data_IF_931381536099
#
_entry.id   IF_931381536099
#
_cell.length_a   1.000
_cell.length_b   1.000
_cell.length_c   1.000
_cell.angle_alpha   90.00
_cell.angle_beta   90.00
_cell.angle_gamma   90.00
#
_symmetry.space_group_name_H-M   'P 1'
#
loop_
_entity.id
_entity.type
_entity.pdbx_description
1 polymer ?
#
# COMPACT_ATOMS: atom_id res chain seq x y z
N UNK A 1 -13.98 -14.02 14.32
CA UNK A 1 -13.39 -14.03 12.96
C UNK A 1 -12.07 -14.14 13.57
N UNK A 2 -11.22 -15.48 13.29
CA UNK A 2 -9.65 -15.22 13.22
C UNK A 2 -8.89 -13.95 12.65
N UNK A 3 -8.04 -13.22 13.51
CA UNK A 3 -7.16 -11.78 13.16
C UNK A 3 -6.54 -12.04 11.80
N UNK A 4 -6.50 -11.56 10.86
CA UNK A 4 -5.26 -10.96 9.68
C UNK A 4 -5.05 -9.70 10.15
N UNK A 5 -3.52 -9.74 9.68
CA UNK A 5 -2.37 -8.42 9.23
C UNK A 5 -2.34 -8.11 8.10
N UNK A 6 -2.74 -7.16 7.89
CA UNK A 6 -2.25 -6.67 6.46
C UNK A 6 -1.34 -5.49 6.65
N UNK A 7 0.04 -5.54 6.30
CA UNK A 7 1.05 -4.72 6.70
C UNK A 7 1.53 -4.45 5.31
N UNK A 8 1.70 -3.06 5.15
CA UNK A 8 1.97 -2.09 3.62
C UNK A 8 3.13 -1.51 4.48
N UNK A 9 4.72 -1.80 3.61
CA UNK A 9 5.95 -0.97 4.03
C UNK A 9 6.31 -0.11 2.83
N UNK A 10 6.87 1.55 3.07
CA UNK A 10 7.16 2.20 1.98
C UNK A 10 8.34 1.90 1.71
N UNK A 11 8.38 3.01 0.63
CA UNK A 11 9.87 2.90 -0.21
C UNK A 11 11.12 3.25 1.22
N UNK A 12 11.03 3.74 1.95
CA UNK A 12 12.32 3.91 3.28
C UNK A 12 12.34 3.30 3.89
N UNK A 13 11.88 2.10 3.90
CA UNK A 13 12.19 0.69 4.93
C UNK A 13 12.92 -0.34 3.65
N UNK A 14 12.23 -0.11 2.59
CA UNK A 14 12.73 -0.99 1.29
C UNK A 14 14.36 -0.24 0.88
N UNK A 15 13.83 0.82 1.04
CA UNK A 15 15.84 1.34 0.15
C UNK A 15 16.95 1.52 0.96
N UNK A 16 16.34 1.21 2.25
CA UNK A 16 17.59 0.82 3.30
C UNK A 16 17.92 -0.42 3.88
N UNK A 17 18.87 -1.31 3.03
CA UNK A 17 18.92 -2.31 3.72
C UNK A 17 18.76 -2.81 5.55
N UNK A 18 19.66 -2.26 5.85
CA UNK A 18 19.30 -2.40 7.38
C UNK A 18 18.43 -2.09 7.88
N UNK A 19 16.90 -1.40 7.55
CA UNK A 19 16.18 -0.99 8.32
C UNK A 19 15.25 -2.61 7.31
N UNK A 20 15.04 -2.65 6.08
CA UNK A 20 14.67 -3.94 6.30
C UNK A 20 14.60 -5.14 6.62
N UNK A 21 15.95 -5.11 6.91
CA UNK A 21 16.60 -6.63 7.41
C UNK A 21 15.78 -6.44 8.82
N UNK A 22 15.81 -5.56 9.71
CA UNK A 22 15.50 -5.28 10.71
C UNK A 22 13.94 -5.46 10.95
N UNK A 23 13.26 -4.79 9.82
CA UNK A 23 12.03 -4.89 10.08
C UNK A 23 11.20 -6.33 9.94
N UNK A 24 11.84 -7.29 8.38
CA UNK A 24 11.62 -8.61 8.53
C UNK A 24 11.73 -9.68 9.31
N UNK A 25 13.53 -9.56 10.39
CA UNK A 25 13.31 -10.05 11.50
C UNK A 25 12.39 -9.81 12.42
N UNK A 26 11.52 -8.78 12.91
CA UNK A 26 10.41 -8.26 13.41
C UNK A 26 9.44 -9.11 13.25
N UNK A 27 9.08 -9.09 11.84
CA UNK A 27 7.75 -9.40 10.64
C UNK A 27 7.60 -10.82 10.77
N UNK A 28 8.81 -11.27 10.88
CA UNK A 28 8.60 -13.07 10.61
C UNK A 28 8.66 -13.70 11.93
N UNK A 29 8.64 -12.79 13.32
CA UNK A 29 8.82 -13.20 14.93
C UNK A 29 6.37 -13.34 14.79
N UNK A 30 6.05 -12.74 13.62
CA UNK A 30 4.55 -12.42 13.92
C UNK A 30 3.86 -13.70 13.77
N UNK A 31 3.20 -14.56 14.50
CA UNK A 31 2.42 -15.26 14.57
C UNK A 31 1.34 -15.58 14.08
N UNK A 32 0.11 -14.43 13.63
CA UNK A 32 -1.10 -13.91 13.58
C UNK A 32 -1.00 -14.43 11.68
N UNK A 33 -1.69 -14.66 10.91
CA UNK A 33 -2.17 -14.72 9.92
C UNK A 33 -1.33 -13.10 9.14
N UNK A 34 -0.57 -13.46 8.33
CA UNK A 34 -0.18 -12.08 7.87
C UNK A 34 0.32 -12.01 6.66
N UNK A 35 -0.24 -10.67 5.52
CA UNK A 35 0.17 -10.46 4.14
C UNK A 35 1.01 -8.93 4.17
N UNK A 36 1.87 -8.89 3.83
CA UNK A 36 2.91 -8.05 3.69
C UNK A 36 2.67 -7.45 1.92
N UNK A 37 2.47 -5.89 2.16
CA UNK A 37 2.36 -4.87 0.62
C UNK A 37 3.62 -4.39 0.73
N UNK A 38 4.40 -4.50 -0.23
CA UNK A 38 5.80 -4.03 -0.22
C UNK A 38 5.41 -2.47 -1.48
N UNK A 39 6.65 -1.65 -1.43
CA UNK A 39 6.83 -0.78 -3.04
C UNK A 39 7.70 -0.76 -2.92
N UNK A 40 8.71 0.26 -3.93
CA UNK A 40 10.15 -0.35 -4.08
C UNK A 40 10.43 0.99 -5.48
N UNK A 41 9.80 2.34 -5.24
CA UNK A 41 9.24 3.31 -6.40
C UNK A 41 10.88 3.76 -6.69
N UNK A 42 11.64 4.23 -5.39
CA UNK A 42 12.65 4.66 -5.35
C UNK A 42 14.12 3.42 -6.42
N UNK A 43 13.92 2.35 -5.79
CA UNK A 43 14.98 1.24 -6.56
C UNK A 43 14.57 1.30 -8.23
N UNK A 44 12.73 1.33 -8.29
CA UNK A 44 13.15 1.83 -10.13
C UNK A 44 12.81 2.63 -10.36
N UNK A 45 12.98 3.64 -9.94
CA UNK A 45 13.76 5.56 -10.59
C UNK A 45 15.18 4.94 -10.78
N UNK A 46 16.18 4.52 -9.39
CA UNK A 46 17.67 4.44 -10.25
C UNK A 46 17.75 3.32 -11.00
N UNK A 47 17.22 2.03 -11.17
CA UNK A 47 17.38 1.37 -12.03
C UNK A 47 17.19 1.81 -13.16
N UNK A 48 16.18 2.68 -13.37
CA UNK A 48 15.64 2.96 -14.64
C UNK A 48 16.11 4.02 -15.23
N UNK A 49 17.28 5.09 -15.06
CA UNK A 49 17.92 6.05 -14.53
C UNK A 49 19.02 5.38 -15.58
N UNK A 50 19.25 4.32 -14.94
CA UNK A 50 20.50 3.65 -15.57
C UNK A 50 20.42 2.60 -17.02
N UNK A 51 19.59 2.59 -17.00
CA UNK A 51 18.47 1.83 -18.16
C UNK A 51 17.70 2.75 -19.58
N UNK A 52 18.38 3.95 -19.30
CA UNK A 52 17.70 5.42 -20.09
C UNK A 52 16.30 5.83 -19.79
N UNK A 53 15.41 4.93 -18.61
CA UNK A 53 14.02 4.95 -18.85
C UNK A 53 13.39 5.72 -17.72
N UNK A 54 13.15 6.95 -18.10
CA UNK A 54 12.86 8.51 -17.49
C UNK A 54 11.54 7.78 -16.74
N UNK A 55 11.48 8.69 -15.41
CA UNK A 55 10.39 8.58 -14.11
C UNK A 55 9.71 9.93 -14.29
N UNK A 56 8.23 9.30 -14.76
CA UNK A 56 7.43 10.79 -14.62
C UNK A 56 6.53 10.76 -13.54
N UNK A 57 6.22 11.57 -12.59
CA UNK A 57 5.21 11.56 -11.95
C UNK A 57 4.11 12.64 -12.09
N UNK A 58 3.00 12.34 -12.09
CA UNK A 58 1.94 13.26 -12.23
C UNK A 58 0.71 12.96 -10.74
N UNK A 59 0.88 14.36 -9.80
CA UNK A 59 0.22 14.40 -8.49
C UNK A 59 0.89 13.06 -7.69
N UNK A 60 2.07 12.93 -7.58
CA UNK A 60 2.64 11.96 -6.92
C UNK A 60 2.51 10.12 -7.56
N UNK A 61 1.52 9.93 -8.86
CA UNK A 61 1.71 8.69 -9.26
C UNK A 61 2.46 8.65 -10.40
N UNK A 62 3.32 7.73 -10.68
CA UNK A 62 4.20 7.07 -11.87
C UNK A 62 3.39 7.38 -13.18
N UNK A 63 3.42 8.03 -14.45
CA UNK A 63 2.89 7.50 -15.12
C UNK A 63 3.75 6.64 -15.84
N UNK A 64 3.20 5.23 -16.77
CA UNK A 64 3.86 4.18 -16.46
C UNK A 64 3.33 3.87 -18.23
N UNK A 65 4.52 4.15 -19.31
CA UNK A 65 4.52 3.90 -20.36
C UNK A 65 5.20 2.60 -20.97
N UNK A 66 5.22 1.73 -21.74
CA UNK A 66 5.39 0.53 -22.40
C UNK A 66 7.03 -0.06 -21.29
N UNK A 67 8.17 1.10 -21.42
CA UNK A 67 9.16 1.06 -20.90
C UNK A 67 8.91 1.18 -19.88
N UNK A 68 8.10 1.35 -18.90
CA UNK A 68 8.34 1.75 -17.61
C UNK A 68 7.47 0.52 -17.27
N UNK A 69 6.50 -0.09 -17.24
CA UNK A 69 5.93 -1.11 -17.33
C UNK A 69 6.41 -2.49 -16.75
N UNK A 70 7.60 -2.97 -18.08
CA UNK A 70 8.48 -3.83 -17.64
C UNK A 70 9.29 -3.46 -17.27
N UNK A 71 10.23 -1.97 -16.49
CA UNK A 71 10.93 -1.78 -15.36
C UNK A 71 9.98 -2.14 -14.13
N UNK A 72 9.24 -1.67 -13.80
CA UNK A 72 8.36 -1.89 -12.56
C UNK A 72 8.43 -3.57 -12.18
N UNK A 73 7.90 -3.96 -13.20
CA UNK A 73 7.71 -5.54 -13.44
C UNK A 73 8.69 -6.08 -12.75
N UNK A 74 10.25 -5.77 -13.65
CA UNK A 74 11.21 -6.96 -13.50
C UNK A 74 11.64 -5.80 -11.59
N UNK A 75 11.66 -5.02 -11.20
CA UNK A 75 11.96 -4.53 -10.01
C UNK A 75 11.26 -4.63 -8.98
N UNK A 76 9.85 -4.83 -9.04
CA UNK A 76 8.48 -4.77 -8.20
C UNK A 76 8.93 -6.08 -8.07
N UNK A 77 8.25 -6.87 -8.81
CA UNK A 77 8.03 -8.40 -8.96
C UNK A 77 9.47 -9.05 -8.81
N UNK A 78 9.97 -8.87 -9.42
CA UNK A 78 11.55 -9.68 -9.04
C UNK A 78 12.41 -9.28 -8.53
N UNK A 79 13.04 -8.52 -8.45
CA UNK A 79 14.25 -7.91 -7.46
C UNK A 79 13.78 -7.82 -6.22
N UNK A 80 12.82 -6.58 -5.83
CA UNK A 80 12.18 -6.14 -4.53
C UNK A 80 11.72 -7.43 -3.76
N UNK A 81 10.50 -7.70 -4.49
CA UNK A 81 10.11 -9.22 -4.16
C UNK A 81 10.48 -10.41 -3.61
N UNK A 82 11.50 -10.86 -4.44
CA UNK A 82 12.11 -12.18 -4.59
C UNK A 82 13.26 -11.81 -3.30
N UNK A 83 13.76 -10.51 -2.99
CA UNK A 83 15.18 -10.39 -1.79
C UNK A 83 14.21 -10.53 -1.04
N UNK A 84 13.02 -9.25 -0.70
CA UNK A 84 12.20 -10.40 0.85
C UNK A 84 11.83 -11.46 1.14
N UNK A 85 11.44 -12.29 0.10
CA UNK A 85 10.72 -13.71 0.17
C UNK A 85 12.13 -14.42 0.86
N UNK A 86 13.57 -14.22 0.49
CA UNK A 86 14.62 -14.93 -0.04
C UNK A 86 14.96 -14.72 1.73
N UNK A 87 15.12 -13.40 1.98
CA UNK A 87 15.32 -13.03 3.70
C UNK A 87 13.93 -13.75 4.66
N UNK A 88 12.81 -13.73 4.41
CA UNK A 88 11.72 -14.47 4.69
C UNK A 88 12.12 -16.05 5.11
N UNK A 89 12.33 -16.77 4.21
CA UNK A 89 12.74 -18.00 4.46
C UNK A 89 13.83 -18.26 5.28
N UNK A 90 14.95 -17.47 4.86
CA UNK A 90 15.90 -17.61 5.67
C UNK A 90 15.73 -17.18 7.38
N UNK A 91 14.82 -16.42 7.53
CA UNK A 91 14.32 -16.28 8.88
C UNK A 91 13.36 -17.06 9.43
N UNK A 92 12.85 -18.58 8.35
CA UNK A 92 11.98 -19.52 8.83
C UNK A 92 10.49 -19.46 8.66
N UNK A 93 10.50 -18.24 8.11
CA UNK A 93 8.79 -17.69 7.85
C UNK A 93 8.76 -18.30 6.43
N UNK A 94 7.68 -19.23 6.21
CA UNK A 94 7.41 -19.55 4.68
C UNK A 94 6.34 -18.93 4.01
N UNK A 95 7.01 -17.93 3.43
CA UNK A 95 6.31 -16.78 2.63
C UNK A 95 6.79 -17.23 1.06
N UNK A 96 5.61 -16.32 0.35
CA UNK A 96 5.27 -16.58 -0.84
C UNK A 96 5.35 -15.21 -1.36
N UNK A 97 6.19 -14.90 -2.80
CA UNK A 97 5.84 -13.76 -3.63
C UNK A 97 5.05 -13.74 -4.77
N UNK A 98 4.44 -12.65 -4.45
CA UNK A 98 2.85 -12.58 -5.53
C UNK A 98 2.81 -11.04 -6.02
N UNK A 99 2.17 -11.22 -7.22
CA UNK A 99 1.64 -10.28 -7.68
C UNK A 99 0.11 -10.11 -8.03
N UNK A 100 -0.41 -9.44 -8.51
CA UNK A 100 -2.09 -9.26 -8.74
C UNK A 100 -2.17 -10.64 -10.16
N UNK A 101 -1.25 -10.20 -10.89
CA UNK A 101 -1.60 -11.52 -11.91
C UNK A 101 -1.34 -13.30 -11.43
N UNK A 102 -0.40 -13.72 -10.03
CA UNK A 102 -0.59 -15.57 -9.70
C UNK A 102 -2.20 -15.42 -9.38
N UNK A 103 -2.16 -16.64 -10.18
CA UNK A 103 -3.53 -16.99 -9.74
C UNK A 103 -4.67 -16.40 -9.65
N UNK A 104 -4.56 -15.24 -10.76
CA UNK A 104 -5.81 -14.21 -11.26
C UNK A 104 -6.18 -13.24 -9.60
N UNK A 105 -4.95 -12.92 -8.81
CA UNK A 105 -5.20 -12.43 -7.20
C UNK A 105 -6.17 -11.25 -7.29
N UNK A 106 -5.32 -10.23 -7.97
CA UNK A 106 -6.25 -8.87 -7.94
C UNK A 106 -6.04 -8.39 -9.28
N UNK A 107 -6.95 -8.90 -9.91
CA UNK A 107 -7.47 -8.41 -11.38
C UNK A 107 -8.03 -7.11 -10.91
N UNK A 108 -7.18 -5.97 -12.00
CA UNK A 108 -7.87 -4.77 -12.55
C UNK A 108 -8.19 -3.96 -13.89
N UNK A 109 -8.76 -2.96 -13.52
CA UNK A 109 -9.09 -2.07 -14.67
C UNK A 109 -7.73 -1.48 -14.96
N UNK A 110 -7.56 -1.05 -16.54
CA UNK A 110 -6.44 0.28 -16.97
C UNK A 110 -7.33 1.54 -16.44
N UNK A 111 -6.43 2.25 -15.72
CA UNK A 111 -6.78 3.43 -15.56
C UNK A 111 -7.25 4.38 -16.85
N UNK A 112 -8.38 4.91 -17.16
CA UNK A 112 -8.83 5.75 -18.36
C UNK A 112 -8.22 7.11 -18.02
N UNK A 113 -8.25 7.73 -19.11
CA UNK A 113 -7.50 8.98 -19.17
C UNK A 113 -8.64 9.79 -17.82
N UNK A 114 -7.60 10.82 -17.20
CA UNK A 114 -8.40 11.63 -16.32
C UNK A 114 -8.47 13.23 -16.53
N UNK A 115 -9.69 13.53 -17.09
CA UNK A 115 -9.91 15.01 -16.99
C UNK A 115 -9.73 15.87 -15.85
N UNK A 116 -9.59 16.99 -15.85
CA UNK A 116 -8.90 17.92 -14.84
C UNK A 116 -10.91 18.71 -14.92
N UNK A 117 -11.53 18.23 -13.63
CA UNK A 117 -12.78 18.87 -13.13
C UNK A 117 -12.26 20.42 -13.22
N UNK A 118 -12.95 21.34 -14.26
CA UNK A 118 -13.54 22.46 -13.94
C UNK A 118 -14.04 23.08 -13.09
N UNK A 119 -14.08 23.44 -11.40
CA UNK A 119 -15.14 24.27 -10.76
C UNK A 119 -15.29 25.52 -11.10
N UNK A 120 -14.91 26.37 -11.98
CA UNK A 120 -14.83 27.46 -12.51
C UNK A 120 -15.39 27.21 -14.15
N UNK A 121 -16.80 27.57 -14.34
CA UNK A 121 -17.45 28.13 -15.66
C UNK A 121 -16.94 29.04 -16.37
N UNK A 122 -15.78 29.74 -15.78
CA UNK A 122 -15.03 30.27 -16.96
C UNK A 122 -13.66 29.85 -17.67
N UNK A 123 -13.54 28.67 -17.95
CA UNK A 123 -12.61 27.57 -18.77
C UNK A 123 -13.38 27.14 -19.91
N UNK A 124 -14.54 27.77 -20.89
CA UNK A 124 -15.13 27.15 -21.31
C UNK A 124 -14.21 27.50 -23.00
N UNK A 125 -13.50 27.42 -23.34
CA UNK A 125 -12.56 27.28 -24.63
C UNK A 125 -11.08 26.73 -24.91
N UNK A 126 -10.46 26.27 -23.28
CA UNK A 126 -9.15 25.38 -23.43
C UNK A 126 -9.23 24.06 -23.63
N UNK A 127 -8.68 23.79 -24.48
CA UNK A 127 -8.30 22.26 -24.71
C UNK A 127 -7.96 21.58 -23.37
N UNK A 128 -8.70 20.93 -23.04
CA UNK A 128 -8.57 20.25 -21.18
C UNK A 128 -7.82 18.93 -21.76
N UNK A 129 -6.76 18.98 -21.82
CA UNK A 129 -5.86 17.81 -22.37
C UNK A 129 -5.73 17.36 -20.55
N UNK A 130 -6.43 15.81 -21.43
CA UNK A 130 -6.50 14.52 -20.15
C UNK A 130 -5.13 13.98 -19.45
N UNK A 131 -5.13 13.95 -18.07
CA UNK A 131 -3.60 13.32 -18.10
C UNK A 131 -4.08 11.62 -18.09
N UNK A 132 -2.89 11.05 -18.87
CA UNK A 132 -2.84 9.75 -19.47
C UNK A 132 -1.80 9.62 -18.54
N UNK A 133 -2.36 8.28 -17.83
CA UNK A 133 -1.08 7.51 -16.59
C UNK A 133 -0.64 6.25 -17.15
N UNK A 134 -1.09 5.59 -18.84
CA UNK A 134 -0.68 4.44 -19.36
C UNK A 134 -1.12 3.37 -18.23
N UNK A 135 -0.41 2.47 -18.45
CA UNK A 135 -0.78 1.16 -17.72
C UNK A 135 -0.60 1.10 -15.97
N UNK A 136 -1.83 2.22 -15.73
CA UNK A 136 -1.55 1.97 -14.41
C UNK A 136 -2.84 1.53 -13.91
N UNK A 137 -3.09 0.10 -12.99
CA UNK A 137 -4.22 -0.47 -12.74
C UNK A 137 -5.03 0.31 -11.23
N UNK A 138 -6.49 0.44 -11.54
CA UNK A 138 -7.46 0.56 -10.62
C UNK A 138 -8.64 -0.92 -10.28
N UNK A 139 -8.04 -0.68 -8.97
CA UNK A 139 -9.16 -2.28 -8.36
C UNK A 139 -9.91 -2.16 -7.66
N UNK A 140 -10.55 -3.30 -7.95
CA UNK A 140 -12.15 -3.67 -6.89
C UNK A 140 -12.05 -4.69 -6.06
N UNK A 141 -11.77 -4.36 -4.51
CA UNK A 141 -11.97 -5.15 -3.60
C UNK A 141 -12.99 -6.42 -4.03
N UNK A 142 -14.04 -6.40 -4.84
CA UNK A 142 -15.16 -7.31 -5.18
C UNK A 142 -14.77 -8.66 -6.13
N UNK A 143 -13.72 -7.76 -6.90
CA UNK A 143 -12.98 -8.64 -8.13
C UNK A 143 -12.05 -9.73 -7.70
N UNK A 144 -11.74 -9.71 -6.08
CA UNK A 144 -10.15 -10.37 -5.57
C UNK A 144 -10.47 -11.97 -5.83
N UNK A 145 -9.18 -12.59 -6.21
CA UNK A 145 -9.48 -14.20 -6.54
C UNK A 145 -9.25 -14.46 -4.64
N UNK A 146 -10.47 -14.15 -3.86
CA UNK A 146 -10.31 -14.74 -2.55
C UNK A 146 -10.30 -15.92 -2.39
N UNK A 147 -10.93 -16.96 -3.18
CA UNK A 147 -10.84 -18.40 -2.87
C UNK A 147 -9.47 -18.58 -3.46
N UNK A 148 -8.56 -18.15 -3.92
CA UNK A 148 -7.23 -18.72 -4.54
C UNK A 148 -6.37 -18.11 -2.45
N UNK A 149 -6.36 -16.59 -1.88
CA UNK A 149 -6.19 -16.18 -1.11
C UNK A 149 -6.21 -16.98 0.01
N UNK A 150 -7.62 -17.43 -0.13
CA UNK A 150 -7.82 -18.20 1.28
C UNK A 150 -6.71 -19.86 1.68
N UNK A 151 -7.16 -20.19 -0.03
CA UNK A 151 -6.07 -21.43 0.07
C UNK A 151 -4.53 -21.44 0.54
N UNK A 152 -3.86 -20.44 -0.11
CA UNK A 152 -2.86 -19.56 0.64
C UNK A 152 -2.96 -19.29 2.16
N UNK A 153 -3.26 -18.78 2.65
CA UNK A 153 -3.51 -18.62 3.92
C UNK A 153 -3.62 -19.80 4.76
N UNK A 154 -4.85 -20.55 4.46
CA UNK A 154 -5.20 -21.77 5.18
C UNK A 154 -3.95 -22.71 5.69
N UNK A 155 -3.32 -22.72 4.48
CA UNK A 155 -1.79 -23.59 4.38
C UNK A 155 -0.93 -22.65 5.01
N UNK A 156 -0.77 -21.71 5.71
CA UNK A 156 -0.07 -21.41 6.24
C UNK A 156 1.02 -20.11 5.30
N UNK A 157 0.87 -19.99 4.58
CA UNK A 157 1.75 -19.48 3.71
C UNK A 157 1.63 -17.57 4.09
N UNK A 158 2.64 -17.06 4.22
CA UNK A 158 2.77 -15.75 4.71
C UNK A 158 2.82 -15.36 2.90
N UNK A 159 1.78 -13.82 2.22
CA UNK A 159 1.84 -13.58 1.62
C UNK A 159 2.31 -12.67 1.38
N UNK A 160 3.51 -12.39 0.11
CA UNK A 160 4.21 -11.03 0.17
C UNK A 160 3.87 -10.52 -1.47
N UNK A 161 3.04 -9.48 -1.59
CA UNK A 161 2.84 -8.67 -2.50
C UNK A 161 3.80 -7.59 -3.22
N UNK A 162 4.24 -7.74 -4.48
CA UNK A 162 4.62 -6.58 -5.09
C UNK A 162 3.33 -5.53 -5.64
N UNK A 163 3.67 -4.18 -5.54
CA UNK A 163 2.64 -3.24 -6.45
C UNK A 163 2.21 -3.54 -7.98
N UNK A 164 1.80 -4.51 -8.55
CA UNK A 164 1.51 -4.96 -9.92
C UNK A 164 0.30 -5.80 -9.76
N UNK A 165 -0.26 -5.45 -10.52
CA UNK A 165 -1.54 -6.12 -10.97
C UNK A 165 -1.87 -6.31 -12.71
N UNK A 166 -2.77 -6.98 -13.01
CA UNK A 166 -3.21 -7.20 -14.83
C UNK A 166 -4.51 -6.88 -14.97
N UNK A 167 -5.23 -6.96 -16.10
CA UNK A 167 -6.36 -6.42 -16.54
C UNK A 167 -6.98 -7.54 -17.64
N UNK A 168 -6.43 -8.74 -17.07
CA UNK A 168 -7.22 -10.25 -17.31
C UNK A 168 -6.95 -10.39 -19.48
N UNK A 169 -6.15 -9.55 -19.86
CA UNK A 169 -5.99 -9.59 -20.98
C UNK A 169 -4.54 -9.98 -21.97
N UNK A 170 -3.66 -10.07 -20.46
CA UNK A 170 -2.24 -10.56 -20.67
C UNK A 170 -1.61 -9.18 -20.42
N UNK A 171 -1.90 -8.05 -20.02
CA UNK A 171 -1.25 -6.57 -19.90
C UNK A 171 -1.03 -6.32 -18.18
N UNK A 172 0.03 -6.09 -18.07
CA UNK A 172 0.69 -6.05 -16.36
C UNK A 172 0.41 -4.64 -16.58
N UNK A 173 -0.53 -4.31 -15.31
CA UNK A 173 -0.77 -2.99 -14.56
C UNK A 173 0.13 -2.59 -13.33
N UNK A 174 0.58 -1.15 -12.95
CA UNK A 174 1.52 -0.71 -11.99
C UNK A 174 0.25 0.22 -10.93
N UNK A 175 0.06 -0.55 -9.91
CA UNK A 175 -1.12 -0.30 -8.89
C UNK A 175 -0.07 0.43 -7.62
N UNK A 176 -1.00 1.35 -7.11
CA UNK A 176 -0.37 2.01 -6.06
C UNK A 176 -0.23 0.94 -5.00
N UNK A 177 0.76 0.41 -3.86
CA UNK A 177 0.95 -0.15 -2.96
C UNK A 177 -0.43 -0.17 -1.75
N UNK A 178 -0.68 1.17 -1.27
CA UNK A 178 -1.27 1.27 -0.20
C UNK A 178 -2.50 1.27 -0.90
N UNK A 179 -2.94 1.38 -2.19
CA UNK A 179 -4.32 0.53 -2.84
C UNK A 179 -4.55 -0.98 -2.50
N UNK A 180 -3.09 -1.85 -2.75
CA UNK A 180 -3.59 -3.16 -2.94
C UNK A 180 -4.02 -3.06 -1.52
N UNK A 181 -2.99 -3.02 -0.67
CA UNK A 181 -3.00 -3.30 0.54
C UNK A 181 -4.48 -3.01 1.63
N UNK A 182 -4.94 -1.85 0.77
CA UNK A 182 -6.55 -1.20 1.47
C UNK A 182 -7.63 -2.50 1.00
N UNK A 183 -7.12 -2.85 -0.61
CA UNK A 183 -8.34 -3.72 -1.58
C UNK A 183 -8.10 -4.70 -0.66
N UNK A 184 -7.02 -5.46 -0.26
CA UNK A 184 -7.09 -7.27 0.16
C UNK A 184 -7.66 -7.11 1.65
N UNK A 185 -6.92 -5.93 2.29
CA UNK A 185 -7.64 -6.15 3.97
C UNK A 185 -9.25 -5.74 3.54
N UNK A 186 -9.97 -4.89 2.50
CA UNK A 186 -11.73 -4.64 2.61
C UNK A 186 -11.97 -5.98 1.76
N UNK A 187 -11.37 -6.75 1.10
CA UNK A 187 -12.03 -8.15 0.47
C UNK A 187 -11.70 -9.00 1.25
N UNK A 188 -10.63 -8.97 2.58
CA UNK A 188 -10.42 -10.29 3.38
C UNK A 188 -11.08 -9.86 4.43
N UNK A 189 -11.86 -8.57 4.73
CA UNK A 189 -12.51 -8.39 6.25
C UNK A 189 -13.94 -9.22 6.20
N UNK A 190 -14.42 -9.56 5.23
CA UNK A 190 -15.60 -10.74 5.54
C UNK A 190 -15.63 -12.17 5.77
N UNK A 191 -14.17 -12.33 5.71
CA UNK A 191 -14.08 -13.76 6.57
C UNK A 191 -12.79 -13.35 8.15
N UNK A 192 -12.04 -12.29 8.25
CA UNK A 192 -10.83 -11.91 9.16
C UNK A 192 -11.23 -11.15 9.66
N UNK A 193 -10.78 -10.86 11.10
CA UNK A 193 -10.97 -9.55 11.50
C UNK A 193 -9.85 -9.06 11.14
N UNK A 194 -9.78 -8.09 9.78
CA UNK A 194 -8.82 -7.55 9.70
C UNK A 194 -8.09 -6.67 10.12
N UNK A 195 -6.87 -6.16 10.81
CA UNK A 195 -5.98 -4.65 10.90
C UNK A 195 -5.14 -4.93 9.93
N UNK A 196 -5.17 -3.14 9.55
CA UNK A 196 -4.52 -3.00 8.10
C UNK A 196 -3.59 -2.36 8.72
N UNK A 197 -1.88 -2.28 8.88
CA UNK A 197 -1.06 -1.36 8.88
C UNK A 197 -0.21 -0.86 7.92
N UNK A 198 -0.58 0.41 8.17
CA UNK A 198 0.38 1.40 6.87
C UNK A 198 1.73 1.89 8.07
N UNK A 199 3.10 1.47 7.74
CA UNK A 199 4.39 1.47 7.96
C UNK A 199 5.04 2.08 7.33
N UNK A 200 5.52 3.72 8.45
CA UNK A 200 6.02 4.87 7.53
C UNK A 200 7.14 4.90 8.71
N UNK A 201 7.47 6.87 8.07
CA UNK A 201 8.87 6.91 8.66
C UNK A 201 8.57 7.48 10.36
N UNK A 202 7.15 7.94 10.22
CA UNK A 202 6.88 8.52 11.48
C UNK A 202 6.10 7.65 12.41
N UNK A 203 6.02 7.84 14.14
CA UNK A 203 5.27 6.89 14.72
C UNK A 203 4.20 6.90 14.57
N UNK A 204 3.27 8.11 13.98
CA UNK A 204 2.08 8.19 13.65
C UNK A 204 1.62 8.97 12.88
N UNK A 205 0.41 10.12 13.07
CA UNK A 205 -0.13 11.12 12.79
C UNK A 205 0.06 11.71 13.48
N UNK A 206 0.62 12.96 13.78
CA UNK A 206 1.46 14.21 14.39
C UNK A 206 0.99 15.21 14.38
N UNK A 207 0.60 15.83 15.29
CA UNK A 207 -0.55 17.14 16.17
C UNK A 207 0.54 18.34 15.77
N UNK A 208 1.81 17.77 15.97
CA UNK A 208 2.98 19.18 15.61
C UNK A 208 4.08 18.05 14.40
N UNK A 209 4.22 18.72 13.74
CA UNK A 209 5.10 17.73 12.45
C UNK A 209 6.78 17.89 12.93
N UNK A 210 6.78 18.62 13.57
CA UNK A 210 8.18 19.31 14.41
C UNK A 210 8.68 18.50 15.02
N UNK A 211 7.36 17.94 16.59
CA UNK A 211 7.62 17.35 17.46
C UNK A 211 7.37 15.86 17.27
N UNK A 212 8.43 14.73 16.97
CA UNK A 212 8.14 13.26 17.23
C UNK A 212 6.77 12.90 17.97
N UNK A 213 7.14 13.26 18.82
CA UNK A 213 6.08 12.71 20.18
C UNK A 213 4.77 13.31 20.62
N UNK A 214 4.61 14.34 19.42
CA UNK A 214 2.81 14.26 19.30
C UNK A 214 2.09 13.77 18.52
N UNK A 215 2.36 12.44 18.75
CA UNK A 215 1.56 11.43 18.18
C UNK A 215 0.01 11.34 18.60
N UNK A 216 -0.91 11.26 17.87
CA UNK A 216 -2.49 11.47 18.12
C UNK A 216 -2.70 9.93 17.92
N UNK A 217 -3.23 9.48 18.95
CA UNK A 217 -2.49 8.18 19.00
C UNK A 217 -4.44 7.30 18.51
N UNK A 218 -5.55 8.08 19.00
CA UNK A 218 -6.63 7.98 18.45
C UNK A 218 -7.38 8.85 17.27
N UNK A 219 -7.83 8.34 15.97
CA UNK A 219 -8.66 9.09 15.27
C UNK A 219 -9.93 8.65 15.03
N UNK A 220 -10.45 9.61 15.34
CA UNK A 220 -12.16 8.66 14.96
C UNK A 220 -13.22 9.87 13.65
N UNK A 221 -14.14 10.29 12.91
CA UNK A 221 -14.36 10.80 12.01
C UNK A 221 -14.46 11.80 12.78
N UNK A 222 -15.21 11.58 14.06
CA UNK A 222 -15.52 13.19 14.88
C UNK A 222 -14.50 13.64 14.91
N UNK A 223 -13.10 13.30 15.30
CA UNK A 223 -11.76 14.31 15.32
C UNK A 223 -11.15 14.26 13.92
N UNK A 224 -11.21 13.42 13.23
CA UNK A 224 -10.87 14.01 12.04
C UNK A 224 -11.02 15.25 11.39
N UNK A 225 -12.80 15.11 11.32
CA UNK A 225 -13.67 16.45 10.88
C UNK A 225 -13.12 17.78 11.78
N UNK A 226 -12.94 17.61 13.06
CA UNK A 226 -12.73 18.77 13.86
C UNK A 226 -10.77 19.00 13.52
N UNK A 227 -9.94 17.84 13.70
CA UNK A 227 -8.17 18.25 13.39
C UNK A 227 -8.64 18.95 11.49
N UNK A 228 -9.56 19.08 10.67
CA UNK A 228 -9.45 19.40 9.47
C UNK A 228 -9.62 21.28 9.68
N UNK A 229 -11.04 21.25 10.47
CA UNK A 229 -11.45 22.53 10.92
C UNK A 229 -10.19 23.73 11.45
N UNK A 230 -9.47 22.68 12.27
CA UNK A 230 -8.69 23.50 13.04
C UNK A 230 -7.19 23.70 12.21
N UNK A 231 -6.88 23.02 11.07
CA UNK A 231 -5.94 22.81 10.21
C UNK A 231 -4.85 22.54 11.34
N UNK A 232 -4.85 21.44 11.68
CA UNK A 232 -4.16 20.68 12.50
C UNK A 232 -3.19 19.30 11.58
N UNK A 233 -3.73 19.09 10.76
CA UNK A 233 -3.52 17.98 9.91
C UNK A 233 -2.32 18.62 8.83
N UNK A 234 -1.41 18.11 7.86
CA UNK A 234 -0.64 18.26 7.05
C UNK A 234 -1.16 17.68 5.57
N UNK A 235 -1.13 18.66 4.34
CA UNK A 235 -2.14 18.14 3.07
C UNK A 235 -1.56 16.43 2.80
N UNK A 236 -0.20 15.79 3.00
CA UNK A 236 0.07 14.88 3.06
C UNK A 236 -0.19 13.37 3.79
N UNK A 237 -1.22 13.66 4.44
CA UNK A 237 -1.84 12.64 5.52
C UNK A 237 -2.70 12.87 5.56
N UNK A 238 -3.82 14.24 4.74
CA UNK A 238 -4.67 13.56 4.30
C UNK A 238 -5.65 12.78 3.63
N UNK A 239 -4.91 12.25 2.59
CA UNK A 239 -5.16 11.16 1.79
C UNK A 239 -5.17 9.92 2.21
N UNK A 240 -4.39 9.56 3.36
CA UNK A 240 -4.17 8.37 4.09
C UNK A 240 -5.25 8.15 4.89
N UNK A 241 -5.52 9.26 5.79
CA UNK A 241 -6.92 8.78 6.69
C UNK A 241 -8.32 8.82 5.80
N UNK A 242 -8.67 9.13 4.86
CA UNK A 242 -9.26 9.10 3.95
C UNK A 242 -9.16 7.61 3.41
N UNK A 243 -8.31 7.24 3.25
CA UNK A 243 -8.21 5.49 2.77
C UNK A 243 -8.19 5.08 4.31
N UNK A 244 -7.80 5.40 5.14
CA UNK A 244 -8.03 4.68 6.02
C UNK A 244 -9.83 4.22 6.56
N UNK A 245 -10.27 5.41 6.40
CA UNK A 245 -12.10 5.52 6.76
C UNK A 245 -12.45 5.04 5.86
N UNK A 246 -12.37 4.82 4.55
CA UNK A 246 -12.98 4.29 3.58
C UNK A 246 -12.69 2.91 3.79
N UNK A 247 -11.67 2.11 4.25
CA UNK A 247 -10.85 0.83 4.23
C UNK A 247 -12.28 0.15 5.66
N UNK A 248 -12.36 1.06 6.82
CA UNK A 248 -13.32 0.91 7.57
C UNK A 248 -14.77 0.43 7.62
N UNK A 249 -15.69 1.74 6.43
CA UNK A 249 -16.74 1.47 6.15
C UNK A 249 -17.26 0.77 5.24
N UNK A 250 -15.99 -0.04 4.93
CA UNK A 250 -15.60 -0.89 3.96
C UNK A 250 -15.53 -2.77 4.67
N UNK A 251 -15.72 -2.53 6.28
CA UNK A 251 -15.81 -3.54 7.16
C UNK A 251 -14.05 -3.85 7.52
N UNK A 252 -13.17 -3.09 7.31
CA UNK A 252 -11.80 -3.35 7.96
C UNK A 252 -11.77 -3.14 9.24
N UNK A 253 -11.83 -3.82 10.68
CA UNK A 253 -11.92 -3.93 11.61
C UNK A 253 -11.28 -2.41 12.40
N UNK A 254 -9.94 -2.08 12.04
CA UNK A 254 -9.31 -1.06 12.44
C UNK A 254 -7.75 -0.96 11.35
N UNK A 255 -7.73 0.55 10.87
CA UNK A 255 -6.36 0.67 10.28
C UNK A 255 -5.35 1.63 11.03
N UNK A 256 -3.92 0.97 11.42
CA UNK A 256 -3.03 1.80 11.91
C UNK A 256 -2.06 2.56 11.08
N UNK A 257 -1.51 3.85 11.73
CA UNK A 257 -0.49 4.17 10.54
C UNK A 257 0.68 4.64 11.80
N UNK A 258 1.96 3.74 11.94
CA UNK A 258 2.66 4.01 12.66
C UNK A 258 4.30 3.57 11.60
N UNK A 259 5.43 3.55 13.04
CA UNK A 259 6.37 3.34 12.42
C UNK A 259 6.89 1.68 12.27
N UNK A 260 7.61 1.81 11.07
CA UNK A 260 7.92 0.51 10.81
C UNK A 260 8.99 -0.21 12.37
N UNK A 261 9.77 0.41 12.78
CA UNK A 261 10.80 0.15 14.00
C UNK A 261 9.46 -0.08 14.99
N UNK A 262 7.92 0.29 15.27
CA UNK A 262 7.64 -0.13 16.22
C UNK A 262 6.53 -0.79 16.01
N UNK A 263 6.57 -2.24 14.82
CA UNK A 263 6.16 -2.86 14.28
C UNK A 263 4.97 -3.89 15.50
N UNK A 264 6.20 -4.37 15.70
CA UNK A 264 5.96 -5.24 17.13
C UNK A 264 4.76 -4.82 18.24
N UNK A 265 5.33 -3.62 18.42
CA UNK A 265 3.84 -3.00 19.69
C UNK A 265 2.95 -2.45 18.82
N UNK A 266 2.73 -2.30 17.46
CA UNK A 266 1.48 -1.45 16.62
C UNK A 266 1.06 -2.75 16.07
N UNK A 267 1.01 -4.03 16.36
CA UNK A 267 0.63 -5.39 16.48
C UNK A 267 -0.84 -5.51 17.47
N UNK A 268 -0.37 -4.96 18.79
CA UNK A 268 -0.75 -5.01 20.01
C UNK A 268 -2.06 -4.20 19.83
N UNK A 269 -2.93 -4.42 21.19
CA UNK A 269 -4.17 -3.57 21.46
C UNK A 269 -3.45 -2.45 22.48
N UNK A 270 -2.36 -2.53 22.61
CA UNK A 270 -1.32 -1.08 23.50
C UNK A 270 -0.32 -0.58 22.12
N UNK A 271 -1.14 -0.24 21.51
CA UNK A 271 -0.39 0.63 20.22
C UNK A 271 0.42 1.60 20.87
N UNK A 272 1.14 2.44 19.88
CA UNK A 272 1.99 3.56 19.95
C UNK A 272 2.02 4.45 18.85
N UNK A 273 1.54 4.15 17.79
CA UNK A 273 1.11 4.47 16.34
C UNK A 273 -0.41 5.67 16.79
N UNK A 274 -0.75 5.78 15.41
CA UNK A 274 -2.23 6.25 15.29
C UNK A 274 -2.94 5.26 14.66
N UNK A 275 -4.02 5.05 15.39
CA UNK A 275 -5.19 4.17 15.48
C UNK A 275 -6.57 4.76 14.51
N UNK A 276 -6.87 4.50 13.92
CA UNK A 276 -8.14 5.00 13.25
C UNK A 276 -9.25 3.86 13.27
N UNK A 277 -10.47 4.37 13.49
CA UNK A 277 -11.59 3.77 13.61
C UNK A 277 -12.94 4.58 13.29
#
# INVERSE_FOLDING_TARGET
MEQLLVIKIGGNVIDNAAALQSFLEKFSTIKARKILVHGGGKIATKIGDQLGIQSNYINGRRVTDAATIDLVTMVYGGLVNKKIIATLQSLQCNAIGLTGADANLIPATQRPVVYPTSNNEAAAGSDLLGIDYGFVGDVDSASLGLQSLEILLSNNFTLVFAPLTHDGNGQMLNTNADTIASTLAVGLSKKYAVRLIYCFEKKGVLENVEDPNSVISLITKEKYHQLIAENKLFDGILPKIDNAFDAIDNGVNEVLIGDANDLLQNITINTIGTLIK
#
